data_IF_440947306906
#
_entry.id   IF_440947306906
#
_cell.length_a   1.000
_cell.length_b   1.000
_cell.length_c   1.000
_cell.angle_alpha   90.00
_cell.angle_beta   90.00
_cell.angle_gamma   90.00
#
_symmetry.space_group_name_H-M   'P 1'
#
loop_
_entity.id
_entity.type
_entity.pdbx_description
1 polymer ?
#
# COMPACT_ATOMS: atom_id res chain seq x y z
N UNK A 1 -6.26 6.30 -19.95
CA UNK A 1 -5.59 5.72 -19.14
C UNK A 1 -7.37 4.55 -18.60
N UNK A 2 -7.59 3.66 -19.03
CA UNK A 2 -8.75 2.69 -18.91
C UNK A 2 -8.69 2.21 -17.07
N UNK A 3 -9.81 3.00 -16.23
CA UNK A 3 -10.07 2.21 -15.02
C UNK A 3 -9.97 1.20 -15.07
N UNK A 4 -9.02 0.50 -14.76
CA UNK A 4 -9.30 -0.81 -14.69
C UNK A 4 -10.09 -1.20 -13.81
N UNK A 5 -10.84 -2.44 -14.27
CA UNK A 5 -12.26 -2.88 -13.75
C UNK A 5 -11.93 -3.53 -12.38
N UNK A 6 -10.99 -3.55 -11.40
CA UNK A 6 -10.11 -4.08 -10.71
C UNK A 6 -11.50 -4.49 -9.47
N UNK A 7 -12.08 -3.03 -9.20
CA UNK A 7 -13.97 -2.89 -8.30
C UNK A 7 -14.60 -4.25 -8.03
N UNK A 8 -14.58 -4.77 -9.65
CA UNK A 8 -15.50 -5.18 -10.01
C UNK A 8 -15.59 -7.05 -10.37
N UNK A 9 -13.75 -6.68 -10.10
CA UNK A 9 -13.23 -8.09 -9.84
C UNK A 9 -13.01 -8.59 -8.39
N UNK A 10 -13.39 -7.52 -7.48
CA UNK A 10 -13.26 -7.59 -5.45
C UNK A 10 -13.89 -8.43 -5.35
N UNK A 11 -15.19 -8.48 -5.33
CA UNK A 11 -15.96 -9.98 -4.79
C UNK A 11 -15.30 -11.24 -5.63
N UNK A 12 -14.98 -11.68 -6.48
CA UNK A 12 -14.75 -13.02 -7.54
C UNK A 12 -13.25 -13.38 -6.33
N UNK A 13 -12.34 -11.99 -6.24
CA UNK A 13 -11.09 -11.88 -5.24
C UNK A 13 -11.10 -12.39 -3.89
N UNK A 14 -12.31 -11.96 -3.53
CA UNK A 14 -12.47 -12.34 -1.97
C UNK A 14 -11.71 -13.36 -1.03
N UNK A 15 -11.79 -14.54 -2.02
CA UNK A 15 -11.42 -15.91 -1.54
C UNK A 15 -9.76 -15.79 -1.81
N UNK A 16 -9.05 -15.09 -2.44
CA UNK A 16 -7.50 -14.93 -2.01
C UNK A 16 -6.72 -13.96 -1.11
N UNK A 17 -7.82 -13.08 -1.42
CA UNK A 17 -7.66 -12.19 -0.21
C UNK A 17 -7.42 -12.16 1.14
N UNK A 18 -8.54 -13.19 1.39
CA UNK A 18 -9.19 -14.23 2.76
C UNK A 18 -7.33 -14.58 3.07
N UNK A 19 -7.35 -15.50 1.98
CA UNK A 19 -6.10 -16.70 2.10
C UNK A 19 -4.95 -16.22 2.14
N UNK A 20 -4.38 -15.13 1.43
CA UNK A 20 -3.12 -14.02 1.47
C UNK A 20 -3.10 -13.41 3.34
N UNK A 21 -4.28 -13.01 3.86
CA UNK A 21 -4.15 -12.49 5.07
C UNK A 21 -4.20 -13.09 5.77
N UNK A 22 -4.31 -14.58 5.57
CA UNK A 22 -4.49 -15.71 6.95
C UNK A 22 -3.05 -16.37 6.37
N UNK A 23 -1.99 -16.14 5.25
CA UNK A 23 -0.65 -16.61 4.99
C UNK A 23 0.33 -15.60 5.86
N UNK A 24 0.03 -14.20 5.63
CA UNK A 24 0.78 -13.86 6.42
C UNK A 24 0.40 -13.80 8.29
N UNK A 25 -0.82 -14.06 8.43
CA UNK A 25 -0.89 -14.29 10.25
C UNK A 25 -0.09 -15.52 10.46
N UNK A 26 0.23 -16.37 9.83
CA UNK A 26 0.35 -17.66 9.87
C UNK A 26 2.47 -17.56 9.74
N UNK A 27 2.58 -16.48 9.22
CA UNK A 27 3.68 -16.00 8.98
C UNK A 27 4.61 -14.53 10.38
N UNK A 28 3.53 -14.44 11.10
CA UNK A 28 3.69 -13.74 12.31
C UNK A 28 3.16 -12.44 11.92
N UNK A 29 2.75 -11.93 11.23
CA UNK A 29 1.94 -10.78 10.72
C UNK A 29 0.42 -10.16 10.87
N UNK A 30 0.36 -10.89 12.48
CA UNK A 30 -0.69 -10.97 12.88
C UNK A 30 -1.86 -9.70 12.40
N UNK A 31 -1.89 -8.36 12.22
CA UNK A 31 -2.06 -7.23 11.96
C UNK A 31 -2.95 -6.75 10.93
N UNK A 32 -2.34 -7.94 9.99
CA UNK A 32 -2.40 -8.15 8.32
C UNK A 32 -4.17 -8.21 8.10
N UNK A 33 -4.81 -7.73 7.08
CA UNK A 33 -6.33 -7.41 6.66
C UNK A 33 -6.43 -7.47 5.27
N UNK A 34 -7.33 -8.20 5.01
CA UNK A 34 -7.83 -8.59 3.47
C UNK A 34 -7.56 -7.11 2.75
N UNK A 35 -8.34 -5.94 3.42
CA UNK A 35 -8.18 -4.27 2.58
C UNK A 35 -6.62 -4.22 2.38
N UNK A 36 -5.52 -4.75 3.32
CA UNK A 36 -4.10 -4.42 3.36
C UNK A 36 -3.44 -5.23 1.79
N UNK A 37 -4.14 -6.75 2.06
CA UNK A 37 -4.08 -7.46 0.60
C UNK A 37 -4.20 -6.58 -0.69
N UNK A 38 -5.11 -6.27 -0.52
CA UNK A 38 -5.91 -5.66 -2.08
C UNK A 38 -4.67 -4.43 -2.12
N UNK A 39 -4.74 -3.80 -1.26
CA UNK A 39 -4.23 -2.13 -1.42
C UNK A 39 -2.99 -2.51 -2.27
N UNK A 40 -2.28 -3.56 -1.31
CA UNK A 40 -0.94 -3.85 -1.61
C UNK A 40 -0.88 -4.81 -3.34
N UNK A 41 -1.71 -5.14 -3.28
CA UNK A 41 -2.11 -5.86 -5.13
C UNK A 41 -2.43 -5.13 -6.15
N UNK A 42 -3.26 -3.62 -5.70
CA UNK A 42 -3.59 -2.46 -6.65
C UNK A 42 -1.91 -1.72 -6.60
N UNK A 43 -0.82 -1.47 -5.67
CA UNK A 43 0.10 -0.76 -5.65
C UNK A 43 1.20 -1.88 -6.52
N UNK A 44 1.10 -3.04 -7.10
CA UNK A 44 2.02 -4.04 -7.86
C UNK A 44 1.34 -3.36 -8.98
N UNK A 45 -0.51 -3.51 -9.50
CA UNK A 45 -0.87 -3.78 -10.93
C UNK A 45 -0.50 -1.91 -11.73
N UNK A 46 -0.61 -1.16 -10.65
CA UNK A 46 -0.10 0.46 -11.34
C UNK A 46 1.14 0.39 -11.58
N UNK A 47 2.20 -0.55 -11.46
CA UNK A 47 3.50 -0.77 -12.19
C UNK A 47 3.28 -1.23 -13.39
N UNK A 48 2.12 -1.95 -13.99
CA UNK A 48 1.69 -2.59 -15.06
C UNK A 48 0.89 -1.65 -15.90
N UNK A 49 2.49 -0.93 -17.62
CA UNK A 49 1.79 -0.67 -18.20
C UNK A 49 1.04 -0.87 -19.23
N UNK A 50 0.03 -1.99 -19.39
CA UNK A 50 -0.62 -2.64 -19.95
C UNK A 50 -2.10 -3.00 -19.43
N UNK A 51 -3.26 -3.40 -20.53
CA UNK A 51 -4.36 -4.17 -20.42
C UNK A 51 -3.77 -5.17 -19.17
N UNK A 52 -4.44 -5.52 -18.03
CA UNK A 52 -4.65 -6.30 -16.97
C UNK A 52 -6.07 -7.51 -17.07
N UNK A 53 -5.63 -8.89 -18.23
CA UNK A 53 -6.45 -9.53 -18.26
C UNK A 53 -6.76 -10.23 -16.69
N UNK A 54 -8.05 -11.00 -16.36
CA UNK A 54 -8.40 -11.09 -15.45
C UNK A 54 -7.24 -12.33 -14.49
N UNK A 55 -6.62 -13.08 -15.28
CA UNK A 55 -5.46 -14.81 -14.88
C UNK A 55 -4.56 -13.98 -14.46
N UNK A 56 -4.11 -12.66 -14.80
CA UNK A 56 -3.16 -12.24 -14.55
C UNK A 56 -2.85 -11.04 -13.83
N UNK A 57 -4.51 -10.73 -13.62
CA UNK A 57 -4.63 -9.79 -11.93
C UNK A 57 -4.63 -11.08 -10.86
N UNK A 58 -5.37 -12.07 -10.87
CA UNK A 58 -5.19 -12.78 -10.00
C UNK A 58 -3.69 -13.25 -9.59
N UNK A 59 -3.04 -13.52 -10.68
CA UNK A 59 -1.58 -13.77 -10.36
C UNK A 59 -0.94 -13.06 -9.55
N UNK A 60 -1.32 -11.73 -10.20
CA UNK A 60 -0.41 -10.69 -9.59
C UNK A 60 -0.64 -10.80 -7.53
N UNK A 61 -2.17 -11.02 -7.25
CA UNK A 61 -2.48 -11.34 -6.02
C UNK A 61 -1.95 -12.98 -5.35
N UNK A 62 -1.74 -13.96 -6.03
CA UNK A 62 -1.43 -14.98 -5.32
C UNK A 62 -0.05 -15.17 -5.31
N UNK A 63 1.01 -13.93 -6.42
CA UNK A 63 2.33 -14.07 -6.06
C UNK A 63 3.13 -12.64 -4.77
N UNK A 64 1.91 -12.16 -4.19
CA UNK A 64 1.88 -11.33 -2.66
C UNK A 64 2.43 -12.49 -1.85
N UNK A 65 3.39 -11.88 -1.31
CA UNK A 65 4.28 -12.08 0.06
C UNK A 65 4.68 -11.36 1.26
N UNK A 66 5.12 -12.32 2.34
CA UNK A 66 4.93 -11.17 3.38
C UNK A 66 5.90 -10.36 3.46
N UNK A 67 7.09 -10.22 2.58
CA UNK A 67 8.21 -9.23 2.54
C UNK A 67 7.39 -8.02 2.11
N UNK A 68 6.85 -8.32 0.80
CA UNK A 68 6.00 -6.84 0.25
C UNK A 68 4.85 -6.91 1.32
N UNK A 69 4.83 -6.98 2.16
CA UNK A 69 3.88 -6.57 3.25
C UNK A 69 4.69 -5.68 4.11
N UNK A 70 5.54 -6.18 4.54
CA UNK A 70 6.61 -5.21 5.81
C UNK A 70 7.43 -4.53 5.05
N UNK A 71 7.70 -4.51 3.54
CA UNK A 71 8.04 -3.30 3.39
C UNK A 71 7.07 -2.49 3.15
N UNK A 72 5.88 -2.96 2.74
CA UNK A 72 4.79 -1.90 2.52
C UNK A 72 4.76 -0.72 4.19
N UNK A 73 4.30 -1.80 5.14
CA UNK A 73 4.18 -1.36 6.59
C UNK A 73 5.28 -0.58 6.89
N UNK A 74 6.59 -0.60 6.65
CA UNK A 74 7.53 -0.15 6.99
C UNK A 74 7.83 1.24 6.27
N UNK A 75 7.54 1.12 4.95
CA UNK A 75 7.57 2.44 4.20
C UNK A 75 6.35 3.32 4.85
N UNK A 76 4.82 2.95 5.27
CA UNK A 76 3.98 3.38 5.79
C UNK A 76 4.12 3.89 7.58
N UNK A 77 5.15 3.45 8.07
CA UNK A 77 5.56 4.12 9.41
C UNK A 77 6.29 5.19 9.23
N UNK A 78 7.75 5.03 8.33
CA UNK A 78 8.22 6.42 7.72
C UNK A 78 7.20 6.88 7.87
N UNK A 79 6.04 7.34 6.32
CA UNK A 79 5.61 8.22 6.03
C UNK A 79 4.52 8.77 7.44
N UNK A 80 4.30 7.66 7.96
CA UNK A 80 3.25 8.68 9.14
C UNK A 80 3.86 9.09 9.96
N UNK A 81 5.38 9.31 10.52
CA UNK A 81 5.72 10.24 11.08
C UNK A 81 6.31 11.63 10.54
N UNK A 82 6.01 11.54 9.00
CA UNK A 82 6.66 12.40 8.36
C UNK A 82 5.94 13.54 6.82
N UNK A 83 4.61 13.25 7.12
CA UNK A 83 3.42 13.84 6.64
C UNK A 83 4.17 15.05 6.35
N UNK A 84 4.50 15.95 5.38
CA UNK A 84 4.76 17.50 5.51
C UNK A 84 3.46 17.99 5.43
N UNK A 85 2.43 18.18 6.41
CA UNK A 85 1.42 19.28 6.38
C UNK A 85 2.05 20.79 6.17
N UNK A 86 0.66 21.75 5.83
CA UNK A 86 1.47 23.14 5.86
C UNK A 86 1.57 23.65 6.95
N UNK A 87 1.03 22.59 8.46
CA UNK A 87 1.59 23.16 9.83
C UNK A 87 3.02 22.44 9.81
N UNK A 88 3.53 21.66 9.30
CA UNK A 88 5.39 21.58 9.17
C UNK A 88 5.89 22.47 8.39
N UNK A 89 5.19 22.86 7.56
CA UNK A 89 5.73 23.88 6.54
C UNK A 89 5.91 25.58 7.17
N UNK A 90 4.87 25.79 7.59
CA UNK A 90 4.44 26.98 8.66
C UNK A 90 5.95 26.68 10.16
N UNK A 91 5.52 25.37 10.60
CA UNK A 91 6.65 25.43 11.73
C UNK A 91 8.38 25.67 11.24
N UNK A 92 8.56 25.39 10.32
CA UNK A 92 10.37 24.99 9.92
C UNK A 92 10.25 26.28 9.18
N UNK A 93 9.64 27.71 8.68
CA UNK A 93 9.55 28.33 8.52
C UNK A 93 9.56 29.80 9.30
N UNK A 94 8.97 29.37 11.02
CA UNK A 94 9.21 29.93 11.93
C UNK A 94 10.51 30.09 12.56
N UNK A 95 11.31 28.51 12.21
CA UNK A 95 12.33 28.27 12.88
C UNK A 95 13.67 28.64 12.14
N UNK A 96 13.69 29.07 10.86
CA UNK A 96 14.45 29.14 9.70
C UNK A 96 14.28 31.23 9.71
N UNK A 97 13.14 31.75 10.37
CA UNK A 97 13.49 32.88 10.59
C UNK A 97 14.15 33.01 11.99
N UNK A 98 14.13 32.09 12.64
CA UNK A 98 14.81 32.85 14.39
C UNK A 98 15.56 32.33 14.36
N UNK A 99 16.57 31.78 13.71
CA UNK A 99 18.10 31.34 13.53
C UNK A 99 18.58 32.27 12.28
N UNK A 100 17.81 33.18 11.45
CA UNK A 100 18.45 34.10 10.57
C UNK A 100 18.15 35.43 11.35
N UNK A 101 17.84 35.75 12.47
CA UNK A 101 17.56 36.78 13.45
C UNK A 101 18.97 37.12 14.27
N UNK A 102 19.57 35.90 14.61
CA UNK A 102 20.54 36.12 15.38
C UNK A 102 21.75 35.86 14.42
#
# INVERSE_FOLDING_TARGET
MNPQQFEVWRDDLEPVLILKADEFHLLGQKEATKEDVWQLGLEKLQKEEEFVPFYQFVSVFMRLNVTDYMNKVTISAYKGEGKWSKDTEDELEGLLHDVLRH
#
